data_IF_940365824381
#
_entry.id   IF_940365824381
#
_cell.length_a   1.000
_cell.length_b   1.000
_cell.length_c   1.000
_cell.angle_alpha   90.00
_cell.angle_beta   90.00
_cell.angle_gamma   90.00
#
_symmetry.space_group_name_H-M   'P 1'
#
loop_
_entity.id
_entity.type
_entity.pdbx_description
1 polymer ?
#
# COMPACT_ATOMS: atom_id res chain seq x y z
N UNK A 1 20.87 2.94 21.96
CA UNK A 1 22.28 2.92 20.41
C UNK A 1 20.97 2.26 18.97
N UNK A 2 20.84 3.46 18.35
CA UNK A 2 20.38 3.68 17.19
C UNK A 2 20.99 3.09 15.69
N UNK A 3 20.72 2.35 15.28
CA UNK A 3 21.54 2.20 13.78
C UNK A 3 20.75 2.09 12.79
N UNK A 4 20.69 2.60 11.39
CA UNK A 4 19.94 2.74 9.99
C UNK A 4 20.41 1.50 9.34
N UNK A 5 19.45 0.42 9.65
CA UNK A 5 19.78 -0.37 8.67
C UNK A 5 19.27 -0.64 6.96
N UNK A 6 20.23 -0.86 6.21
CA UNK A 6 19.60 -1.11 4.75
C UNK A 6 18.53 -2.51 4.42
N UNK A 7 17.64 -2.31 3.93
CA UNK A 7 16.78 -3.42 4.20
C UNK A 7 17.36 -4.64 2.85
N UNK A 8 17.53 -3.71 1.77
CA UNK A 8 18.61 -4.50 0.45
C UNK A 8 19.00 -5.40 0.85
N UNK A 9 19.89 -5.10 1.95
CA UNK A 9 21.86 -5.52 1.81
C UNK A 9 21.01 -6.90 3.08
N UNK A 10 19.98 -6.50 4.11
CA UNK A 10 19.50 -7.58 5.15
C UNK A 10 18.96 -8.86 4.03
N UNK A 11 18.42 -8.58 3.14
CA UNK A 11 17.26 -9.70 2.35
C UNK A 11 18.39 -9.99 1.54
N UNK A 12 19.25 -9.78 0.91
CA UNK A 12 20.64 -10.24 -0.02
C UNK A 12 21.40 -11.02 1.26
N UNK A 13 21.43 -10.90 2.20
CA UNK A 13 22.42 -11.38 3.42
C UNK A 13 21.62 -12.54 3.70
N UNK A 14 20.16 -12.47 3.95
CA UNK A 14 19.37 -13.69 4.14
C UNK A 14 19.19 -14.67 2.81
N UNK A 15 18.86 -14.52 1.71
CA UNK A 15 19.11 -14.97 0.59
C UNK A 15 20.46 -15.81 0.60
N UNK A 16 21.40 -15.55 0.56
CA UNK A 16 23.10 -16.07 0.70
C UNK A 16 23.12 -16.93 1.75
N UNK A 17 22.63 -16.52 3.09
CA UNK A 17 22.56 -17.20 4.38
C UNK A 17 21.38 -18.82 3.89
N UNK A 18 20.63 -18.68 3.87
CA UNK A 18 20.05 -19.51 2.81
C UNK A 18 20.18 -20.22 1.64
N UNK A 19 20.98 -19.92 0.86
CA UNK A 19 21.61 -20.65 0.01
C UNK A 19 22.67 -21.45 0.87
N UNK A 20 23.65 -21.04 1.38
CA UNK A 20 24.24 -22.10 2.19
C UNK A 20 23.70 -22.87 3.07
N UNK A 21 22.60 -22.48 3.47
CA UNK A 21 22.25 -23.68 4.70
C UNK A 21 21.25 -24.68 3.98
N UNK A 22 20.71 -24.18 2.83
CA UNK A 22 20.32 -25.14 1.59
C UNK A 22 21.28 -26.15 0.87
N UNK A 23 22.72 -25.64 0.84
CA UNK A 23 24.06 -26.41 0.29
C UNK A 23 24.17 -27.65 1.58
N UNK A 24 24.06 -27.23 2.42
CA UNK A 24 24.37 -28.41 3.70
C UNK A 24 23.65 -28.90 4.38
N UNK A 25 22.47 -29.03 3.40
CA UNK A 25 21.31 -29.89 3.89
C UNK A 25 20.27 -29.35 5.21
N UNK A 26 20.68 -27.83 5.51
CA UNK A 26 20.09 -27.02 6.41
C UNK A 26 18.53 -26.60 6.06
N UNK A 27 17.94 -26.66 7.17
CA UNK A 27 16.96 -25.47 6.88
C UNK A 27 16.29 -24.38 6.73
N UNK A 28 15.59 -23.62 6.23
CA UNK A 28 15.28 -22.11 5.96
C UNK A 28 15.35 -21.71 7.28
N UNK A 29 16.59 -20.56 7.34
CA UNK A 29 16.69 -19.67 8.33
C UNK A 29 15.89 -17.91 7.85
N UNK A 30 15.26 -17.56 9.11
CA UNK A 30 15.19 -16.58 9.23
C UNK A 30 15.42 -15.34 10.22
N UNK A 31 15.59 -14.32 10.72
CA UNK A 31 15.87 -13.50 11.53
C UNK A 31 14.44 -13.50 12.69
N UNK A 32 14.81 -14.28 14.19
CA UNK A 32 13.65 -14.12 14.72
C UNK A 32 13.87 -13.23 15.87
N UNK A 33 12.54 -12.46 16.03
CA UNK A 33 12.71 -10.85 17.10
C UNK A 33 12.66 -11.91 18.28
N UNK A 34 11.97 -12.54 18.72
CA UNK A 34 12.36 -12.78 19.93
C UNK A 34 13.56 -12.94 20.65
N UNK A 35 14.74 -13.80 20.14
CA UNK A 35 15.78 -14.00 20.52
C UNK A 35 16.70 -12.74 20.18
N UNK A 36 16.79 -11.41 18.61
CA UNK A 36 17.25 -10.63 18.41
C UNK A 36 17.01 -9.82 19.99
N UNK A 37 15.63 -9.69 20.34
CA UNK A 37 15.12 -8.81 21.35
C UNK A 37 15.55 -8.84 22.74
N UNK A 38 15.95 -10.44 22.97
CA UNK A 38 16.37 -10.87 24.21
C UNK A 38 17.95 -10.92 24.22
N UNK A 39 18.96 -10.57 23.22
CA UNK A 39 20.50 -10.67 23.08
C UNK A 39 20.19 -8.90 23.71
N UNK A 40 19.75 -7.82 22.58
CA UNK A 40 19.88 -6.46 22.94
C UNK A 40 19.54 -6.24 24.60
N UNK A 41 18.56 -7.14 25.16
CA UNK A 41 17.99 -6.98 26.62
C UNK A 41 19.02 -7.47 27.29
N UNK A 42 20.07 -8.30 27.06
CA UNK A 42 21.30 -8.55 27.78
C UNK A 42 22.38 -7.62 27.62
N UNK A 43 22.07 -6.34 26.26
CA UNK A 43 23.17 -5.85 26.28
C UNK A 43 24.05 -5.61 25.36
N UNK A 44 23.57 -6.72 24.55
CA UNK A 44 24.11 -7.10 22.63
C UNK A 44 24.60 -5.87 21.90
N UNK A 45 25.58 -5.30 21.01
CA UNK A 45 25.59 -4.33 20.46
C UNK A 45 26.30 -4.65 19.24
N UNK A 46 27.39 -5.47 19.45
CA UNK A 46 27.81 -6.36 17.71
C UNK A 46 27.34 -7.64 17.60
N UNK A 47 28.19 -7.79 16.00
CA UNK A 47 27.56 -8.96 15.89
C UNK A 47 28.14 -10.29 16.36
N UNK A 48 29.18 -9.71 16.89
CA UNK A 48 30.14 -11.20 17.98
C UNK A 48 29.02 -12.07 18.91
N UNK A 49 28.72 -11.65 19.36
CA UNK A 49 27.53 -12.16 19.99
C UNK A 49 26.11 -12.71 19.41
N UNK A 50 26.03 -12.61 18.12
CA UNK A 50 25.33 -13.99 17.42
C UNK A 50 26.03 -15.09 16.53
N UNK A 51 27.28 -14.54 16.60
CA UNK A 51 28.67 -15.83 16.15
C UNK A 51 28.64 -16.42 17.54
N UNK A 52 28.84 -15.90 18.54
CA UNK A 52 29.60 -16.56 19.75
C UNK A 52 28.09 -17.57 20.38
N UNK A 53 26.64 -17.07 20.11
CA UNK A 53 25.92 -17.78 20.26
C UNK A 53 25.90 -18.89 19.62
N UNK A 54 25.85 -19.07 18.10
CA UNK A 54 25.47 -19.84 17.26
C UNK A 54 27.04 -20.74 17.41
N UNK A 55 28.16 -20.67 17.48
CA UNK A 55 29.43 -21.53 17.74
C UNK A 55 28.88 -22.20 18.87
N UNK A 56 28.30 -21.61 20.19
CA UNK A 56 28.00 -22.11 21.18
C UNK A 56 26.64 -23.32 21.24
N UNK A 57 25.46 -22.93 20.15
CA UNK A 57 24.73 -24.16 19.91
C UNK A 57 25.51 -25.34 18.87
N UNK A 58 26.36 -24.89 18.31
CA UNK A 58 27.19 -25.63 17.56
C UNK A 58 28.08 -26.64 18.06
N UNK A 59 28.64 -25.95 18.80
CA UNK A 59 29.26 -27.18 20.39
C UNK A 59 28.01 -28.02 21.37
N UNK A 60 27.22 -27.09 21.46
CA UNK A 60 26.28 -28.14 22.31
C UNK A 60 25.81 -29.40 21.58
N UNK A 61 25.42 -29.27 20.08
CA UNK A 61 25.22 -29.97 19.45
C UNK A 61 25.67 -31.45 18.98
N UNK A 62 27.29 -30.89 18.87
CA UNK A 62 28.50 -31.95 18.59
C UNK A 62 28.76 -32.54 20.20
N UNK A 63 29.01 -32.10 21.34
CA UNK A 63 29.78 -32.57 22.05
C UNK A 63 28.41 -32.74 23.09
N UNK A 64 27.35 -32.83 23.22
CA UNK A 64 26.50 -32.94 24.34
C UNK A 64 25.37 -33.85 23.43
N UNK A 65 25.07 -34.39 22.65
CA UNK A 65 23.48 -34.85 22.10
C UNK A 65 23.06 -35.77 23.11
N UNK A 66 23.46 -36.61 23.67
CA UNK A 66 23.19 -37.30 25.05
C UNK A 66 22.26 -36.94 25.84
N UNK A 67 22.48 -35.24 26.52
CA UNK A 67 22.22 -34.46 27.23
C UNK A 67 20.62 -33.97 26.15
N UNK A 68 20.94 -33.33 25.45
CA UNK A 68 19.94 -32.86 24.72
C UNK A 68 18.70 -33.52 23.85
N UNK A 69 18.71 -34.82 24.09
CA UNK A 69 17.85 -35.88 23.63
C UNK A 69 17.19 -36.20 25.14
N UNK A 70 17.81 -36.15 26.22
CA UNK A 70 16.91 -35.94 27.56
C UNK A 70 15.87 -35.00 27.54
N UNK A 71 15.63 -33.78 27.16
CA UNK A 71 14.81 -32.55 27.20
C UNK A 71 13.36 -33.03 27.14
N UNK A 72 12.53 -32.83 28.24
CA UNK A 72 11.08 -33.37 28.29
C UNK A 72 10.10 -32.72 26.73
N UNK A 73 9.78 -33.45 25.73
CA UNK A 73 8.70 -32.73 25.00
C UNK A 73 7.62 -31.76 25.47
N UNK A 74 7.14 -32.04 26.72
CA UNK A 74 6.14 -30.75 27.25
C UNK A 74 7.49 -29.48 28.10
N UNK A 75 8.34 -29.86 28.14
CA UNK A 75 9.01 -28.61 28.41
C UNK A 75 9.45 -27.68 26.86
N UNK A 76 9.49 -28.10 26.16
CA UNK A 76 9.82 -27.48 24.66
C UNK A 76 8.07 -26.92 24.58
N UNK A 77 6.87 -27.95 24.84
CA UNK A 77 5.23 -27.42 24.74
C UNK A 77 5.25 -25.93 25.33
N UNK A 78 5.76 -25.68 26.81
CA UNK A 78 5.50 -25.00 27.36
C UNK A 78 6.21 -23.62 26.85
N UNK A 79 7.36 -24.06 26.52
CA UNK A 79 8.24 -22.97 25.84
C UNK A 79 7.22 -21.97 24.39
N UNK A 80 6.97 -23.08 23.71
CA UNK A 80 6.17 -22.61 22.52
C UNK A 80 5.09 -21.90 23.19
N UNK A 81 4.09 -22.28 23.74
CA UNK A 81 2.98 -21.85 24.13
C UNK A 81 3.09 -20.65 24.94
N UNK A 82 4.08 -20.36 25.70
CA UNK A 82 4.70 -19.01 26.02
C UNK A 82 5.17 -17.91 24.96
N UNK A 83 6.00 -18.54 24.60
CA UNK A 83 6.41 -17.50 23.05
C UNK A 83 5.07 -17.11 22.35
N UNK A 84 4.53 -18.07 21.83
CA UNK A 84 2.98 -17.66 21.18
C UNK A 84 2.42 -16.58 22.09
N UNK A 85 2.25 -16.82 23.13
CA UNK A 85 1.36 -15.56 23.77
C UNK A 85 2.00 -14.16 24.28
N UNK A 86 3.54 -14.24 24.25
CA UNK A 86 3.94 -13.34 23.98
C UNK A 86 4.32 -12.61 22.84
N UNK A 87 4.22 -13.16 21.52
CA UNK A 87 3.83 -12.87 20.43
C UNK A 87 1.98 -12.15 20.19
N UNK A 88 0.95 -13.06 20.49
CA UNK A 88 0.08 -12.84 20.54
C UNK A 88 -0.91 -12.15 21.24
N UNK A 89 -0.27 -11.16 21.70
CA UNK A 89 -1.14 -10.50 23.44
C UNK A 89 -2.27 -10.03 23.12
N UNK A 90 -3.42 -10.14 23.55
CA UNK A 90 -4.66 -9.85 23.58
C UNK A 90 -4.98 -8.08 23.45
N UNK A 91 -3.62 -7.61 23.88
CA UNK A 91 -3.62 -5.70 23.41
C UNK A 91 -3.30 -5.76 21.91
N UNK A 92 -2.24 -6.45 21.52
CA UNK A 92 -2.79 -6.34 19.86
C UNK A 92 -3.99 -6.76 19.17
N UNK A 93 -4.86 -7.85 19.63
CA UNK A 93 -6.13 -7.53 19.11
C UNK A 93 -7.24 -6.33 19.53
N UNK A 94 -6.89 -5.60 20.73
CA UNK A 94 -7.51 -4.67 21.04
C UNK A 94 -7.26 -3.63 20.46
N UNK A 95 -5.71 -3.24 19.63
CA UNK A 95 -5.16 -1.93 18.79
C UNK A 95 -5.65 -2.15 17.49
N UNK A 96 -5.99 -3.51 16.93
CA UNK A 96 -6.10 -3.33 16.01
C UNK A 96 -7.61 -3.20 15.74
N UNK A 97 -8.62 -3.84 16.77
CA UNK A 97 -9.58 -2.93 16.86
C UNK A 97 -10.40 -1.89 16.66
N UNK A 98 -9.35 -0.70 17.30
CA UNK A 98 -9.39 0.26 17.69
C UNK A 98 -9.07 1.35 16.36
N UNK A 99 -8.76 0.65 15.63
CA UNK A 99 -7.93 1.31 13.85
C UNK A 99 -9.40 1.15 13.19
N UNK A 100 -10.29 0.44 13.42
CA UNK A 100 -11.44 0.15 12.80
C UNK A 100 -11.60 -1.06 11.96
N UNK A 101 -12.74 -1.47 11.14
CA UNK A 101 -13.17 -2.82 10.98
C UNK A 101 -12.47 -2.75 9.30
N UNK A 102 -12.14 -1.54 9.02
CA UNK A 102 -10.86 -1.81 7.97
C UNK A 102 -10.05 -2.70 7.38
N UNK A 103 -9.30 -2.50 9.13
CA UNK A 103 -8.24 -2.97 9.26
C UNK A 103 -8.33 -4.50 10.01
N UNK A 104 -9.20 -4.18 10.89
CA UNK A 104 -9.72 -5.46 11.88
C UNK A 104 -9.95 -6.65 11.16
N UNK A 105 -11.29 -6.08 10.27
CA UNK A 105 -11.71 -7.75 9.56
C UNK A 105 -10.28 -8.49 8.22
N UNK A 106 -9.45 -7.86 7.66
CA UNK A 106 -8.00 -8.57 7.29
C UNK A 106 -7.43 -9.48 7.88
N UNK A 107 -7.41 -8.67 9.44
CA UNK A 107 -6.49 -9.58 10.34
C UNK A 107 -6.74 -10.52 10.69
N UNK A 108 -8.42 -10.67 11.17
CA UNK A 108 -9.01 -11.80 12.22
C UNK A 108 -8.92 -12.31 10.79
N UNK A 109 -9.37 -12.44 9.90
CA UNK A 109 -9.76 -13.11 8.72
C UNK A 109 -8.20 -14.20 8.69
N UNK A 110 -6.96 -13.17 8.30
CA UNK A 110 -5.58 -13.94 8.14
C UNK A 110 -5.61 -14.85 9.20
N UNK A 111 -5.97 -14.47 10.23
CA UNK A 111 -5.70 -15.85 11.39
C UNK A 111 -6.48 -16.75 10.92
N UNK A 112 -8.01 -16.44 11.13
CA UNK A 112 -8.92 -17.40 11.04
C UNK A 112 -8.47 -18.13 9.36
N UNK A 113 -7.90 -17.85 8.44
CA UNK A 113 -7.26 -18.56 7.49
C UNK A 113 -6.28 -19.63 7.66
N UNK A 114 -5.01 -18.55 8.78
CA UNK A 114 -4.23 -19.70 8.89
C UNK A 114 -3.94 -20.85 9.98
N UNK A 115 -5.65 -20.89 11.15
CA UNK A 115 -5.89 -21.76 11.39
C UNK A 115 -6.92 -22.83 11.18
N UNK A 116 -7.66 -22.38 10.01
CA UNK A 116 -8.01 -23.33 9.31
C UNK A 116 -7.78 -24.11 8.01
N UNK A 117 -6.28 -23.49 7.35
CA UNK A 117 -5.58 -23.76 6.82
C UNK A 117 -4.24 -24.56 6.69
N UNK A 118 -3.13 -23.56 6.68
CA UNK A 118 -1.93 -23.50 6.94
C UNK A 118 -1.71 -21.84 6.93
N UNK A 119 -0.52 -21.74 6.94
CA UNK A 119 0.57 -20.68 7.00
C UNK A 119 0.38 -19.55 5.18
N UNK A 120 0.79 -20.65 4.64
CA UNK A 120 1.18 -20.10 3.30
C UNK A 120 -0.20 -19.72 2.65
N UNK A 121 -1.33 -20.66 2.78
CA UNK A 121 -2.61 -20.09 1.85
C UNK A 121 -3.06 -19.41 2.91
N UNK A 122 -3.03 -19.37 4.23
CA UNK A 122 -3.86 -18.30 5.21
C UNK A 122 -2.94 -17.03 4.88
N UNK A 123 -1.42 -16.68 4.66
CA UNK A 123 -0.94 -15.79 4.10
C UNK A 123 -1.79 -15.35 2.48
N UNK A 124 -1.54 -15.82 1.88
CA UNK A 124 -2.09 -15.43 0.16
C UNK A 124 -3.62 -15.22 0.62
N UNK A 125 -4.65 -15.55 1.45
CA UNK A 125 -5.93 -15.03 1.66
C UNK A 125 -5.92 -14.29 2.28
N UNK A 126 -5.29 -13.47 3.24
CA UNK A 126 -4.86 -12.34 3.88
C UNK A 126 -4.37 -11.13 2.95
N UNK A 127 -3.14 -11.37 2.07
CA UNK A 127 -2.73 -10.57 0.99
C UNK A 127 -4.53 -10.34 0.72
N UNK A 128 -4.75 -10.95 -0.08
CA UNK A 128 -5.89 -10.50 -1.47
C UNK A 128 -7.06 -9.69 -0.41
N UNK A 129 -7.47 -10.52 0.82
CA UNK A 129 -8.59 -9.26 1.65
C UNK A 129 -7.87 -7.89 2.03
N UNK A 130 -7.12 -7.83 2.18
CA UNK A 130 -6.16 -6.96 2.78
C UNK A 130 -6.10 -6.18 1.31
N UNK A 131 -5.67 -6.49 0.66
CA UNK A 131 -5.71 -5.79 -1.05
C UNK A 131 -6.89 -5.05 -1.16
N UNK A 132 -7.94 -6.23 -1.02
CA UNK A 132 -9.54 -5.75 -1.35
C UNK A 132 -9.99 -4.44 -0.54
N UNK A 133 -9.61 -4.18 1.00
CA UNK A 133 -9.93 -3.74 1.61
C UNK A 133 -9.00 -2.21 1.70
N UNK A 134 -7.72 -2.11 1.05
CA UNK A 134 -6.52 -1.06 1.23
C UNK A 134 -7.18 -0.36 -0.42
N UNK A 135 -7.56 -1.06 -1.58
CA UNK A 135 -8.29 -0.73 -2.42
C UNK A 135 -9.66 0.00 -2.17
N UNK A 136 -10.30 -0.70 -1.51
CA UNK A 136 -12.05 -0.10 -1.39
C UNK A 136 -12.02 0.86 -0.71
N UNK A 137 -10.71 1.33 0.12
CA UNK A 137 -10.63 2.47 1.23
C UNK A 137 -10.17 3.48 0.74
N UNK A 138 -8.93 3.49 -0.33
CA UNK A 138 -8.62 4.49 -1.14
C UNK A 138 -9.42 4.89 -2.40
N UNK A 139 -10.58 4.13 -2.78
CA UNK A 139 -11.55 4.51 -4.09
C UNK A 139 -12.46 5.08 -3.38
N UNK A 140 -12.96 5.60 -2.27
CA UNK A 140 -13.76 5.73 -1.80
C UNK A 140 -13.88 7.23 -1.16
N UNK A 141 -12.61 7.93 -1.45
CA UNK A 141 -11.79 9.12 -0.77
C UNK A 141 -11.19 9.66 -1.53
N UNK A 142 -11.01 9.39 -2.91
CA UNK A 142 -10.28 10.65 -3.59
C UNK A 142 -10.54 11.73 -3.86
N UNK A 143 -12.06 12.04 -4.11
CA UNK A 143 -12.55 13.41 -4.68
C UNK A 143 -13.49 13.62 -3.86
N UNK A 144 -13.65 14.72 -3.36
CA UNK A 144 -14.23 15.63 -2.30
C UNK A 144 -15.33 17.12 -2.99
N UNK A 145 -16.56 16.77 -3.10
CA UNK A 145 -17.38 17.51 -3.88
C UNK A 145 -18.29 18.72 -2.71
N UNK A 146 -18.02 19.74 -2.99
CA UNK A 146 -18.76 21.04 -2.35
C UNK A 146 -19.35 21.74 -3.69
N UNK A 147 -21.10 21.82 -2.81
CA UNK A 147 -22.21 22.71 -3.78
C UNK A 147 -22.35 23.96 -3.18
N UNK A 148 -22.35 24.51 -3.77
CA UNK A 148 -22.88 26.19 -3.38
C UNK A 148 -23.43 26.81 -4.46
N UNK A 149 -24.68 27.38 -4.14
CA UNK A 149 -25.57 28.11 -5.42
C UNK A 149 -24.66 28.13 -6.95
N UNK A 150 -25.36 26.82 -7.49
CA UNK A 150 -24.44 26.67 -8.93
C UNK A 150 -23.36 26.36 -9.12
N UNK A 151 -22.34 26.56 -8.15
CA UNK A 151 -21.22 26.13 -8.00
C UNK A 151 -20.69 24.68 -7.93
N UNK A 152 -19.77 24.28 -8.49
CA UNK A 152 -19.51 22.93 -8.03
C UNK A 152 -17.84 22.51 -8.16
N UNK A 153 -17.26 22.64 -6.48
CA UNK A 153 -15.65 22.31 -6.84
C UNK A 153 -15.69 20.47 -6.70
N UNK A 154 -14.43 20.43 -7.83
CA UNK A 154 -13.72 19.02 -7.43
C UNK A 154 -12.51 18.96 -7.29
N UNK A 155 -12.56 19.06 -6.06
CA UNK A 155 -11.10 18.34 -5.52
C UNK A 155 -10.44 17.58 -5.77
N UNK A 156 -9.88 17.16 -6.31
CA UNK A 156 -8.44 15.80 -6.67
C UNK A 156 -7.49 16.11 -5.36
N UNK A 157 -7.65 14.68 -4.57
CA UNK A 157 -6.52 14.38 -3.93
C UNK A 157 -5.22 14.37 -4.37
N UNK A 158 -4.31 13.66 -3.36
CA UNK A 158 -2.93 13.25 -3.63
C UNK A 158 -2.90 12.38 -4.71
N UNK A 159 -3.70 11.03 -4.05
CA UNK A 159 -3.37 10.68 -5.37
C UNK A 159 -4.82 9.72 -6.35
N UNK A 160 -5.24 10.12 -7.35
CA UNK A 160 -6.18 9.80 -8.01
C UNK A 160 -5.10 8.38 -8.98
N UNK A 161 -5.92 7.46 -8.85
CA UNK A 161 -5.74 5.90 -9.91
C UNK A 161 -6.70 6.09 -10.47
N UNK A 162 -6.85 4.82 -11.81
CA UNK A 162 -7.55 4.96 -12.50
C UNK A 162 -8.85 4.10 -11.80
N UNK A 163 -9.07 3.70 -10.76
CA UNK A 163 -9.90 3.55 -9.91
C UNK A 163 -11.26 3.82 -9.74
N UNK A 164 -10.46 5.77 -9.79
CA UNK A 164 -11.44 6.67 -9.28
C UNK A 164 -12.63 7.16 -10.40
N UNK A 165 -11.95 6.88 -11.73
CA UNK A 165 -12.71 6.94 -13.24
C UNK A 165 -14.32 7.07 -13.01
N UNK A 166 -14.76 5.70 -12.22
CA UNK A 166 -16.11 5.75 -12.29
C UNK A 166 -16.89 6.77 -11.89
N UNK A 167 -16.07 6.92 -10.30
CA UNK A 167 -17.03 7.76 -9.42
C UNK A 167 -16.51 9.29 -9.84
N UNK A 168 -15.52 9.90 -10.83
CA UNK A 168 -15.54 11.42 -11.01
C UNK A 168 -16.02 11.18 -12.29
N UNK A 169 -16.27 9.70 -13.22
CA UNK A 169 -17.43 10.20 -14.44
C UNK A 169 -18.93 10.51 -14.07
N UNK A 170 -18.97 9.40 -12.72
CA UNK A 170 -20.69 9.53 -12.80
C UNK A 170 -20.95 10.70 -12.00
N UNK A 171 -20.01 11.51 -10.96
CA UNK A 171 -20.74 12.72 -10.46
C UNK A 171 -20.10 13.91 -11.80
N UNK A 172 -19.35 13.89 -12.83
CA UNK A 172 -19.41 14.77 -13.14
C UNK A 172 -20.35 15.23 -14.42
N UNK A 173 -21.23 13.79 -14.62
CA UNK A 173 -22.36 13.72 -15.22
C UNK A 173 -23.50 13.92 -14.74
N UNK A 174 -23.30 13.84 -13.16
CA UNK A 174 -24.50 14.53 -12.39
C UNK A 174 -24.76 16.30 -11.93
N UNK A 175 -23.70 16.83 -13.15
CA UNK A 175 -23.81 18.17 -12.81
C UNK A 175 -24.39 18.45 -13.92
N UNK A 176 -25.87 19.50 -13.72
CA UNK A 176 -26.62 19.92 -14.00
C UNK A 176 -25.99 21.20 -15.21
N UNK A 177 -27.22 21.52 -16.17
CA UNK A 177 -26.62 22.75 -17.42
C UNK A 177 -27.17 23.73 -16.41
N UNK A 178 -26.37 24.87 -17.41
CA UNK A 178 -26.16 26.14 -17.02
C UNK A 178 -25.36 26.66 -15.39
N UNK A 179 -24.89 25.48 -14.56
CA UNK A 179 -23.76 25.69 -13.87
C UNK A 179 -22.14 25.93 -14.29
N UNK A 180 -21.29 25.78 -12.84
CA UNK A 180 -20.05 26.27 -12.85
C UNK A 180 -19.47 25.82 -11.94
N UNK A 181 -17.93 24.72 -12.90
CA UNK A 181 -17.59 23.84 -12.31
C UNK A 181 -16.21 24.19 -11.88
N UNK A 182 -15.20 23.82 -11.13
CA UNK A 182 -13.92 23.86 -10.73
C UNK A 182 -13.27 22.83 -10.83
N UNK A 183 -12.12 22.51 -11.66
CA UNK A 183 -11.69 20.75 -10.68
C UNK A 183 -10.33 21.44 -9.97
N UNK A 184 -9.98 21.02 -9.22
CA UNK A 184 -9.28 21.46 -8.29
C UNK A 184 -8.12 20.29 -8.17
N UNK A 185 -7.23 20.48 -9.03
CA UNK A 185 -5.74 19.10 -9.35
C UNK A 185 -4.33 19.71 -8.55
N UNK A 186 -4.56 21.11 -7.97
CA UNK A 186 -3.47 21.37 -7.61
C UNK A 186 -2.67 20.62 -6.07
N UNK A 187 -3.49 20.04 -5.48
CA UNK A 187 -3.10 19.16 -4.74
C UNK A 187 -2.50 17.58 -5.36
N UNK A 188 -2.64 17.05 -6.17
CA UNK A 188 -2.65 15.85 -6.29
C UNK A 188 -1.75 15.81 -6.94
N UNK A 189 -0.47 14.99 -6.99
CA UNK A 189 0.55 14.62 -7.16
C UNK A 189 0.82 13.77 -8.01
N UNK A 190 -0.29 12.56 -7.88
CA UNK A 190 -0.88 11.56 -9.46
C UNK A 190 -1.79 11.88 -9.49
N UNK A 191 -2.08 11.61 -11.25
CA UNK A 191 -3.35 11.58 -11.71
C UNK A 191 -3.18 10.42 -12.62
N UNK A 192 -3.99 9.39 -13.13
CA UNK A 192 -3.90 8.53 -13.92
C UNK A 192 -4.56 8.79 -15.13
N UNK A 193 -3.68 8.72 -16.33
CA UNK A 193 -4.06 8.90 -17.77
C UNK A 193 -5.64 8.37 -17.99
N UNK A 194 -6.03 7.55 -17.39
CA UNK A 194 -7.90 7.40 -17.99
C UNK A 194 -8.37 8.25 -17.32
N UNK A 195 -8.15 9.04 -16.15
CA UNK A 195 -9.10 10.22 -15.19
C UNK A 195 -8.89 11.50 -15.61
N UNK A 196 -7.29 11.68 -16.31
CA UNK A 196 -7.24 12.86 -16.95
C UNK A 196 -7.64 12.60 -18.28
N UNK A 197 -8.32 11.84 -19.27
CA UNK A 197 -9.14 11.44 -20.70
C UNK A 197 -10.75 12.22 -19.70
N UNK A 198 -10.95 11.09 -18.74
CA UNK A 198 -12.14 11.75 -18.19
C UNK A 198 -12.87 13.31 -18.33
N UNK A 199 -11.44 13.99 -18.09
CA UNK A 199 -12.19 15.21 -17.15
C UNK A 199 -11.43 16.14 -18.62
N UNK A 200 -11.10 15.33 -19.65
CA UNK A 200 -10.66 16.15 -20.69
C UNK A 200 -11.86 16.02 -21.81
N UNK A 201 -12.73 14.99 -21.75
CA UNK A 201 -13.86 14.57 -22.57
C UNK A 201 -14.96 15.57 -21.98
N UNK A 202 -14.71 15.78 -20.59
CA UNK A 202 -16.62 16.41 -19.88
C UNK A 202 -15.72 18.29 -20.08
N UNK A 203 -15.15 18.24 -20.54
CA UNK A 203 -14.51 19.95 -20.83
C UNK A 203 -14.98 20.20 -21.89
N UNK A 204 -14.51 19.13 -22.87
CA UNK A 204 -14.95 19.48 -24.19
C UNK A 204 -16.34 19.31 -24.46
N UNK A 205 -17.14 18.74 -23.65
CA UNK A 205 -18.77 18.38 -23.84
C UNK A 205 -19.11 19.31 -23.01
N UNK A 206 -18.65 19.97 -22.08
CA UNK A 206 -19.59 21.05 -21.12
C UNK A 206 -19.68 22.30 -21.55
N UNK A 207 -19.24 22.55 -22.56
CA UNK A 207 -20.09 24.03 -23.50
C UNK A 207 -21.08 23.23 -23.95
N UNK A 208 -21.49 22.35 -24.50
CA UNK A 208 -22.77 22.00 -25.14
C UNK A 208 -23.81 22.25 -23.92
N UNK A 209 -23.71 22.10 -22.79
CA UNK A 209 -24.81 21.80 -21.61
C UNK A 209 -24.93 23.31 -21.16
N UNK A 210 -24.16 24.45 -21.67
CA UNK A 210 -23.70 25.62 -20.99
C UNK A 210 -23.33 25.57 -19.45
N UNK A 211 -21.85 24.71 -19.22
CA UNK A 211 -21.47 24.59 -18.29
C UNK A 211 -20.31 25.21 -18.82
N UNK A 212 -20.08 26.14 -17.54
CA UNK A 212 -18.39 26.49 -17.56
C UNK A 212 -17.18 26.18 -16.52
N UNK A 213 -16.29 25.58 -17.25
CA UNK A 213 -15.33 24.69 -16.41
C UNK A 213 -14.10 25.24 -16.24
N UNK A 214 -13.33 25.53 -15.25
CA UNK A 214 -12.27 26.12 -14.37
C UNK A 214 -11.48 24.51 -14.07
N UNK A 215 -10.28 24.80 -15.01
CA UNK A 215 -9.15 23.28 -14.04
C UNK A 215 -8.12 24.47 -13.29
N UNK A 216 -7.68 24.07 -11.87
CA UNK A 216 -6.59 24.53 -11.13
C UNK A 216 -5.51 23.57 -11.23
N UNK A 217 -4.25 23.78 -11.79
CA UNK A 217 -3.43 23.05 -12.37
C UNK A 217 -2.45 23.32 -11.07
N UNK A 218 -1.25 22.18 -10.67
CA UNK A 218 -0.30 22.59 -9.42
C UNK A 218 1.00 23.18 -10.28
N UNK A 219 1.39 24.46 -9.87
CA UNK A 219 2.70 25.14 -10.67
C UNK A 219 3.75 25.03 -11.11
N UNK A 220 4.20 23.60 -9.67
CA UNK A 220 5.19 22.87 -9.90
C UNK A 220 5.08 21.45 -10.12
N UNK A 221 4.34 21.12 -10.99
CA UNK A 221 4.69 19.58 -11.38
C UNK A 221 3.49 19.52 -13.05
N UNK A 222 3.87 19.01 -13.99
CA UNK A 222 2.90 18.68 -14.87
C UNK A 222 2.23 17.30 -14.09
N UNK A 223 1.03 17.69 -14.21
CA UNK A 223 -0.08 16.37 -13.93
C UNK A 223 -0.69 15.69 -15.48
N UNK A 224 0.35 15.82 -16.75
CA UNK A 224 -0.38 15.42 -17.90
C UNK A 224 -1.75 15.49 -18.51
N UNK A 225 -2.00 16.81 -17.67
CA UNK A 225 -3.62 17.61 -18.70
C UNK A 225 -2.61 18.20 -19.89
N UNK A 226 -3.39 17.74 -21.13
CA UNK A 226 -3.30 18.27 -22.32
C UNK A 226 -3.40 20.00 -21.91
N UNK A 227 -2.82 20.66 -22.50
CA UNK A 227 -2.36 22.49 -22.55
C UNK A 227 -3.71 22.59 -23.21
N UNK A 228 -4.53 23.56 -22.67
CA UNK A 228 -6.15 24.68 -23.13
C UNK A 228 -5.70 24.33 -24.24
N UNK A 229 -6.44 23.78 -25.09
CA UNK A 229 -6.76 24.60 -26.80
C UNK A 229 -7.39 25.99 -26.81
N UNK A 230 -6.07 26.71 -26.78
CA UNK A 230 -6.45 28.50 -26.48
C UNK A 230 -7.82 28.39 -27.68
N UNK A 231 -8.12 29.68 -27.35
CA UNK A 231 -9.50 30.09 -28.24
C UNK A 231 -8.83 30.20 -29.33
N UNK A 232 -7.78 30.60 -29.52
CA UNK A 232 -6.41 30.85 -31.28
C UNK A 232 -6.79 29.51 -32.08
N UNK A 233 -6.87 28.10 -31.23
CA UNK A 233 -6.85 27.24 -32.02
C UNK A 233 -8.54 26.42 -32.35
N UNK A 234 -9.40 27.08 -31.64
CA UNK A 234 -10.40 26.82 -32.28
C UNK A 234 -10.94 27.74 -33.14
N UNK A 235 -10.60 29.12 -33.35
CA UNK A 235 -10.66 29.87 -34.43
C UNK A 235 -9.29 29.78 -35.73
N UNK A 236 -8.61 29.53 -35.40
CA UNK A 236 -7.63 28.77 -36.60
C UNK A 236 -8.23 26.78 -37.34
N UNK A 237 -8.98 26.21 -36.55
CA UNK A 237 -9.75 24.83 -37.27
C UNK A 237 -11.04 25.23 -37.43
N UNK A 238 -11.36 26.44 -36.60
CA UNK A 238 -12.66 26.71 -38.05
C UNK A 238 -12.31 27.67 -39.30
N UNK A 239 -11.61 28.45 -39.28
CA UNK A 239 -10.86 29.08 -40.41
C UNK A 239 -10.45 28.08 -41.23
N UNK A 240 -9.85 27.15 -41.29
CA UNK A 240 -9.14 25.75 -42.19
C UNK A 240 -10.64 25.30 -42.83
N UNK A 241 -11.20 24.93 -41.95
CA UNK A 241 -12.44 24.58 -42.43
C UNK A 241 -13.52 25.21 -43.33
N UNK A 242 -13.07 26.39 -42.81
CA UNK A 242 -13.90 26.87 -43.98
C UNK A 242 -13.01 27.40 -45.41
N UNK A 243 -11.60 27.31 -45.17
CA UNK A 243 -10.55 27.46 -46.16
C UNK A 243 -10.86 26.25 -46.94
N UNK A 244 -11.36 25.04 -46.58
CA UNK A 244 -11.08 23.81 -47.47
C UNK A 244 -12.77 23.06 -47.63
N UNK A 245 -13.75 24.44 -47.35
CA UNK A 245 -14.98 24.46 -47.88
C UNK A 245 -15.19 25.33 -49.73
N UNK A 246 -14.19 26.38 -49.49
CA UNK A 246 -13.81 27.34 -50.54
C UNK A 246 -13.38 27.03 -51.24
N UNK A 247 -12.47 25.91 -51.61
CA UNK A 247 -11.54 25.48 -52.55
C UNK A 247 -12.67 24.02 -53.38
#
# INVERSE_FOLDING_TARGET
YQRVTNKERELKAQGVGNMLSGLIGGLPITSVIVRSSANVNAGAKSKMSAISHGLLLLLCVALIPSILNLIPKSALAAVLIFTGYKLAKPSLFKAFYKKGWDQFVPFVVTIAAILLTDLLIGVLIGIGVGMFFVIRNNFRSSVFIVHDDGKYLFRLRKDVSFLNKPIIKNKLEEVPENSYVIIDASRADFIDKDVIEVIEDFMVHAPLKDIRVEIKRNEYKDQGFSKPISENDRVKKDTKLLAEAEA
#
